data_IF_483388809217
#
_entry.id   IF_483388809217
#
_cell.length_a   1.000
_cell.length_b   1.000
_cell.length_c   1.000
_cell.angle_alpha   90.00
_cell.angle_beta   90.00
_cell.angle_gamma   90.00
#
_symmetry.space_group_name_H-M   'P 1'
#
loop_
_entity.id
_entity.type
_entity.pdbx_description
1 polymer ?
#
# COMPACT_ATOMS: atom_id res chain seq x y z
N UNK A 1 -68.89 6.25 -11.04
CA UNK A 1 -67.22 6.13 -10.99
C UNK A 1 -66.66 7.18 -11.81
N UNK A 2 -65.95 8.34 -10.58
CA UNK A 2 -64.68 9.39 -10.65
C UNK A 2 -63.73 8.97 -11.33
N UNK A 3 -64.07 9.45 -13.23
CA UNK A 3 -62.67 9.38 -13.71
C UNK A 3 -61.51 10.33 -13.26
N UNK A 4 -60.57 9.88 -12.83
CA UNK A 4 -59.62 10.36 -12.37
C UNK A 4 -58.71 12.35 -13.33
N UNK A 5 -58.75 13.10 -12.59
CA UNK A 5 -58.43 14.37 -13.62
C UNK A 5 -57.54 13.64 -14.16
N UNK A 6 -57.42 14.30 -15.55
CA UNK A 6 -56.01 14.07 -16.26
C UNK A 6 -54.96 15.00 -16.06
N UNK A 7 -55.16 16.55 -15.39
CA UNK A 7 -54.69 17.26 -14.40
C UNK A 7 -53.56 17.02 -13.48
N UNK A 8 -54.46 16.08 -12.67
CA UNK A 8 -54.17 15.17 -11.32
C UNK A 8 -53.04 14.20 -11.64
N UNK A 9 -52.88 13.43 -12.83
CA UNK A 9 -52.35 12.21 -13.32
C UNK A 9 -51.21 12.66 -14.04
N UNK A 10 -50.85 13.52 -14.17
CA UNK A 10 -49.58 14.47 -15.37
C UNK A 10 -49.08 15.21 -14.11
N UNK A 11 -49.12 15.93 -12.99
CA UNK A 11 -48.64 15.84 -12.04
C UNK A 11 -48.19 14.93 -10.88
N UNK A 12 -48.77 13.75 -10.59
CA UNK A 12 -48.29 12.92 -10.38
C UNK A 12 -47.15 12.22 -10.90
N UNK A 13 -47.05 11.64 -12.42
CA UNK A 13 -46.23 11.68 -12.96
C UNK A 13 -45.05 12.30 -13.10
N UNK A 14 -44.95 13.75 -12.97
CA UNK A 14 -43.71 14.51 -12.94
C UNK A 14 -43.69 14.29 -11.56
N UNK A 15 -44.24 14.43 -10.74
CA UNK A 15 -43.45 14.00 -8.86
C UNK A 15 -42.85 12.73 -8.95
N UNK A 16 -43.45 11.60 -9.46
CA UNK A 16 -42.86 10.57 -9.62
C UNK A 16 -41.34 10.29 -10.04
N UNK A 17 -41.49 10.77 -11.72
CA UNK A 17 -40.55 10.92 -12.36
C UNK A 17 -39.60 11.80 -11.79
N UNK A 18 -39.78 12.74 -10.80
CA UNK A 18 -38.68 13.54 -9.91
C UNK A 18 -37.83 12.99 -9.01
N UNK A 19 -38.90 12.20 -8.55
CA UNK A 19 -37.98 11.33 -7.14
C UNK A 19 -37.34 9.77 -7.98
N UNK A 20 -37.56 9.65 -9.12
CA UNK A 20 -37.05 8.86 -9.49
C UNK A 20 -35.53 9.27 -10.25
N UNK A 21 -35.76 10.33 -10.62
CA UNK A 21 -34.35 11.06 -10.68
C UNK A 21 -33.54 11.36 -9.95
N UNK A 22 -34.00 11.51 -8.62
CA UNK A 22 -33.24 11.78 -7.46
C UNK A 22 -32.16 10.98 -6.87
N UNK A 23 -32.72 9.58 -7.21
CA UNK A 23 -32.26 8.67 -6.61
C UNK A 23 -31.52 7.84 -7.72
N UNK A 24 -31.94 7.88 -9.35
CA UNK A 24 -30.81 7.70 -10.46
C UNK A 24 -29.87 8.13 -10.53
N UNK A 25 -29.85 9.69 -10.74
CA UNK A 25 -28.79 10.59 -10.46
C UNK A 25 -27.41 10.39 -9.91
N UNK A 26 -27.35 9.59 -8.50
CA UNK A 26 -25.81 9.37 -7.86
C UNK A 26 -25.71 8.35 -8.58
N UNK A 27 -26.37 7.29 -8.99
CA UNK A 27 -25.85 6.21 -9.01
C UNK A 27 -25.20 6.46 -10.78
N UNK A 28 -25.54 7.02 -11.66
CA UNK A 28 -25.56 7.15 -12.69
C UNK A 28 -24.04 8.32 -13.13
N UNK A 29 -24.25 8.97 -11.71
CA UNK A 29 -22.72 9.87 -11.86
C UNK A 29 -21.58 8.68 -11.33
N UNK A 30 -21.98 8.05 -10.57
CA UNK A 30 -20.90 6.79 -9.58
C UNK A 30 -20.45 6.47 -11.45
N UNK A 31 -21.65 5.49 -12.01
CA UNK A 31 -20.87 4.78 -13.07
C UNK A 31 -20.08 5.64 -13.74
N UNK A 32 -20.61 6.81 -14.60
CA UNK A 32 -20.30 7.46 -15.22
C UNK A 32 -18.53 8.33 -15.01
N UNK A 33 -18.40 8.52 -13.87
CA UNK A 33 -16.75 8.86 -13.26
C UNK A 33 -15.94 7.54 -13.31
N UNK A 34 -16.74 6.39 -12.85
CA UNK A 34 -16.02 5.05 -12.57
C UNK A 34 -15.23 4.83 -14.37
N UNK A 35 -15.95 4.71 -15.52
CA UNK A 35 -15.95 4.50 -16.75
C UNK A 35 -14.99 5.78 -16.91
N UNK A 36 -15.17 6.99 -16.77
CA UNK A 36 -13.80 8.13 -17.03
C UNK A 36 -12.88 7.65 -16.24
N UNK A 37 -12.81 6.52 -15.39
CA UNK A 37 -11.11 6.31 -14.85
C UNK A 37 -11.07 7.52 -13.74
N UNK A 38 -11.75 8.03 -13.48
CA UNK A 38 -11.91 9.34 -12.01
C UNK A 38 -12.30 7.95 -10.91
N UNK A 39 -11.23 8.30 -10.70
CA UNK A 39 -11.11 7.58 -8.78
C UNK A 39 -10.37 8.82 -8.19
N UNK A 40 -11.55 9.13 -6.88
CA UNK A 40 -11.10 9.87 -5.82
C UNK A 40 -9.53 9.61 -5.23
N UNK A 41 -8.42 10.33 -5.64
CA UNK A 41 -7.49 9.90 -4.65
C UNK A 41 -7.67 10.24 -3.19
N UNK A 42 -7.35 8.50 -2.63
CA UNK A 42 -7.83 8.17 -1.21
C UNK A 42 -6.48 9.42 -0.79
N UNK A 43 -6.59 9.84 0.34
CA UNK A 43 -5.44 10.73 1.27
C UNK A 43 -4.73 9.54 1.82
N UNK A 44 -3.89 8.62 0.54
CA UNK A 44 -2.69 7.89 0.69
C UNK A 44 -1.47 8.69 0.77
N UNK A 45 -0.16 8.45 1.21
CA UNK A 45 1.08 8.92 0.94
C UNK A 45 1.76 8.50 0.52
N UNK A 46 1.32 6.70 -0.10
CA UNK A 46 1.68 6.50 -0.89
C UNK A 46 1.18 6.09 -1.95
N UNK A 47 1.77 6.08 -3.12
CA UNK A 47 1.23 5.92 -5.07
C UNK A 47 0.35 4.31 -5.10
N UNK A 48 -0.59 4.12 -5.39
CA UNK A 48 -1.12 2.79 -6.01
C UNK A 48 -0.25 1.92 -6.87
N UNK A 49 0.24 0.88 -6.67
CA UNK A 49 1.08 -0.17 -7.20
C UNK A 49 0.32 -0.15 -8.65
N UNK A 50 0.44 0.47 -9.92
CA UNK A 50 -0.12 -0.25 -11.26
C UNK A 50 1.16 -1.11 -12.38
N UNK A 51 0.63 -1.83 -12.61
CA UNK A 51 -0.61 -2.93 -12.66
C UNK A 51 -0.56 -3.51 -11.45
N UNK A 52 -1.44 -3.90 -10.85
CA UNK A 52 -1.36 -4.58 -9.57
C UNK A 52 -0.71 -6.00 -9.75
N UNK A 53 0.51 -5.92 -8.54
CA UNK A 53 0.91 -6.96 -8.85
C UNK A 53 0.95 -8.25 -7.42
N UNK A 54 1.35 -9.37 -7.19
CA UNK A 54 0.82 -10.37 -6.37
C UNK A 54 2.10 -10.76 -6.50
N UNK A 55 3.21 -10.79 -5.48
CA UNK A 55 4.70 -11.47 -4.98
C UNK A 55 4.42 -13.12 -4.84
N UNK A 56 3.71 -13.66 -3.93
CA UNK A 56 3.17 -14.86 -3.80
C UNK A 56 2.96 -15.87 -5.04
N UNK A 57 1.99 -14.75 -5.43
CA UNK A 57 1.35 -15.54 -6.75
C UNK A 57 2.76 -15.87 -7.91
N UNK A 58 3.37 -14.59 -7.95
CA UNK A 58 4.77 -14.67 -9.03
C UNK A 58 6.25 -15.35 -8.55
N UNK A 59 5.68 -15.82 -7.13
CA UNK A 59 6.82 -16.77 -6.62
C UNK A 59 8.35 -15.76 -6.41
N UNK A 60 8.02 -14.54 -6.08
CA UNK A 60 9.21 -13.99 -6.75
C UNK A 60 10.42 -14.52 -5.06
N UNK A 61 11.06 -14.80 -5.34
CA UNK A 61 12.36 -15.18 -4.59
C UNK A 61 12.52 -14.31 -3.47
N UNK A 62 13.18 -14.14 -2.33
CA UNK A 62 13.96 -13.36 -1.59
C UNK A 62 14.41 -14.17 -0.75
N UNK A 63 15.90 -14.41 -0.69
CA UNK A 63 16.51 -15.19 0.25
C UNK A 63 17.33 -14.09 1.37
N UNK A 64 16.65 -14.72 2.38
CA UNK A 64 17.08 -14.16 4.06
C UNK A 64 19.01 -14.31 4.35
N UNK A 65 19.05 -13.60 5.04
CA UNK A 65 20.91 -13.82 5.61
C UNK A 65 21.02 -15.40 6.56
N UNK A 66 19.95 -15.87 6.62
CA UNK A 66 20.04 -16.84 7.80
C UNK A 66 19.69 -18.20 6.44
N UNK A 67 18.85 -17.85 5.27
CA UNK A 67 19.45 -18.95 4.21
C UNK A 67 17.89 -19.40 3.79
N UNK A 68 16.80 -18.74 4.63
CA UNK A 68 15.38 -18.97 4.08
C UNK A 68 14.83 -18.39 3.36
N UNK A 69 14.12 -18.56 2.78
CA UNK A 69 13.24 -17.75 2.03
C UNK A 69 12.14 -16.95 2.25
N UNK A 70 11.93 -15.93 1.49
CA UNK A 70 10.45 -14.92 2.50
C UNK A 70 9.60 -15.54 2.27
N UNK A 71 8.79 -15.94 3.61
CA UNK A 71 7.76 -15.97 2.62
C UNK A 71 6.67 -15.01 2.66
N UNK A 72 5.89 -14.67 1.49
CA UNK A 72 4.66 -13.78 1.33
C UNK A 72 3.81 -14.34 2.17
N UNK A 73 3.11 -15.21 1.90
CA UNK A 73 1.80 -15.75 2.75
C UNK A 73 2.35 -15.35 4.06
N UNK A 74 1.55 -14.80 4.76
CA UNK A 74 1.48 -15.13 6.32
C UNK A 74 0.02 -15.91 6.64
N UNK A 75 0.07 -16.45 7.88
CA UNK A 75 -0.90 -17.24 8.67
C UNK A 75 -1.98 -16.62 8.96
N UNK A 76 -1.41 -15.36 9.99
CA UNK A 76 -2.03 -14.25 10.04
C UNK A 76 -2.36 -13.09 9.71
N UNK A 77 -3.45 -12.16 9.89
CA UNK A 77 -2.94 -11.15 8.75
C UNK A 77 -2.26 -10.04 8.88
N UNK A 78 -1.05 -9.93 8.71
CA UNK A 78 0.04 -8.96 8.25
C UNK A 78 0.48 -8.56 7.36
N UNK A 79 0.50 -6.98 7.63
CA UNK A 79 1.24 -6.60 6.56
C UNK A 79 2.91 -6.66 6.57
N UNK A 80 3.26 -6.69 4.78
CA UNK A 80 4.87 -6.52 5.19
C UNK A 80 5.46 -4.91 4.97
N UNK A 81 6.07 -4.42 5.29
CA UNK A 81 6.72 -3.11 4.88
C UNK A 81 8.35 -3.93 4.20
N UNK A 82 8.00 -3.56 3.12
CA UNK A 82 9.44 -4.01 2.19
C UNK A 82 9.94 -1.92 2.23
N UNK A 83 11.26 -2.30 2.75
CA UNK A 83 12.24 -1.25 2.47
C UNK A 83 13.45 -1.38 1.17
N UNK A 84 13.21 -1.32 0.03
CA UNK A 84 14.43 -1.60 -1.10
C UNK A 84 15.44 -0.51 -0.85
N UNK A 85 16.55 -0.93 -0.61
CA UNK A 85 17.54 0.07 -1.05
C UNK A 85 18.30 0.33 -2.59
N UNK A 86 18.49 0.81 -2.74
CA UNK A 86 19.29 1.75 -3.96
C UNK A 86 20.87 1.69 -3.29
N UNK A 87 21.62 1.07 -4.81
CA UNK A 87 23.23 1.49 -4.29
C UNK A 87 23.83 2.02 -3.13
N UNK A 88 24.61 1.22 -2.12
CA UNK A 88 25.17 1.92 -1.11
C UNK A 88 24.73 2.33 0.00
N UNK A 89 23.43 1.48 0.57
CA UNK A 89 23.23 2.33 1.63
C UNK A 89 23.75 3.10 2.90
N UNK A 90 24.23 4.15 3.16
CA UNK A 90 25.02 4.65 4.10
C UNK A 90 23.52 5.93 5.10
N UNK A 91 24.24 6.60 5.52
CA UNK A 91 23.45 7.46 6.57
C UNK A 91 22.24 8.07 5.82
N UNK A 92 21.66 8.40 4.84
CA UNK A 92 20.60 8.86 4.58
C UNK A 92 19.55 7.48 4.74
N UNK A 93 20.14 6.39 3.61
CA UNK A 93 19.43 5.33 4.07
C UNK A 93 19.19 4.97 5.46
N UNK A 94 20.02 4.92 6.24
CA UNK A 94 20.22 4.30 7.36
C UNK A 94 18.87 5.05 8.86
N UNK A 95 19.06 6.61 8.02
CA UNK A 95 17.79 7.56 8.96
C UNK A 95 16.72 7.15 8.40
N UNK A 96 15.97 6.71 7.28
CA UNK A 96 14.97 6.57 6.65
C UNK A 96 14.37 5.08 7.29
N UNK A 97 15.38 4.34 7.37
CA UNK A 97 15.10 2.64 7.76
C UNK A 97 14.82 2.81 9.59
N UNK A 98 15.40 3.34 10.29
CA UNK A 98 15.21 4.27 11.76
C UNK A 98 13.85 4.66 11.97
N UNK A 99 13.32 5.45 10.85
CA UNK A 99 12.28 6.19 10.86
C UNK A 99 11.41 5.58 10.36
N UNK A 100 11.08 4.38 9.42
CA UNK A 100 10.23 3.33 9.19
C UNK A 100 9.82 2.15 10.13
N UNK A 101 11.24 1.51 11.05
CA UNK A 101 11.42 1.13 12.18
C UNK A 101 10.39 1.62 13.35
N UNK A 102 11.05 3.21 13.72
CA UNK A 102 9.52 3.60 14.46
C UNK A 102 8.48 3.55 13.98
N UNK A 103 8.10 3.82 12.86
CA UNK A 103 6.73 3.32 12.86
C UNK A 103 6.19 2.50 13.00
N UNK A 104 6.61 1.09 12.93
CA UNK A 104 6.36 0.31 13.48
C UNK A 104 5.80 0.42 15.00
N UNK A 105 7.09 0.97 15.55
CA UNK A 105 6.57 1.17 17.21
C UNK A 105 5.71 2.18 17.47
N UNK A 106 5.23 2.71 16.77
CA UNK A 106 3.95 3.41 17.27
C UNK A 106 2.37 3.13 16.85
N UNK A 107 2.36 1.71 16.25
CA UNK A 107 1.36 0.69 16.05
C UNK A 107 1.27 -0.12 17.78
N UNK A 108 2.14 0.39 18.90
CA UNK A 108 1.61 -0.84 20.13
C UNK A 108 1.30 -1.82 20.01
N UNK A 109 0.14 -2.15 20.20
CA UNK A 109 -0.18 -3.58 20.51
C UNK A 109 -0.26 -4.47 18.91
N UNK A 110 -0.47 -3.42 17.93
CA UNK A 110 -0.77 -4.22 16.58
C UNK A 110 0.60 -3.94 15.75
N UNK A 111 1.69 -3.90 16.54
CA UNK A 111 3.10 -3.69 16.10
C UNK A 111 3.06 -5.07 15.69
N UNK A 112 2.68 -6.29 15.99
CA UNK A 112 3.40 -7.77 15.57
C UNK A 112 2.88 -7.89 14.14
N UNK A 113 1.92 -7.09 14.06
CA UNK A 113 1.26 -7.10 12.61
C UNK A 113 1.57 -6.31 11.16
N UNK A 114 2.58 -6.10 11.94
CA UNK A 114 3.82 -5.42 10.63
C UNK A 114 5.00 -6.06 10.61
N UNK A 115 5.26 -7.04 9.62
CA UNK A 115 6.57 -7.11 9.49
C UNK A 115 7.52 -6.12 8.55
N UNK A 116 8.94 -6.05 8.76
CA UNK A 116 9.43 -5.63 7.98
C UNK A 116 10.91 -6.51 7.73
N UNK A 117 11.11 -6.31 6.13
CA UNK A 117 11.66 -6.88 5.22
C UNK A 117 12.53 -5.61 4.33
N UNK A 118 13.72 -5.87 4.50
CA UNK A 118 15.07 -5.13 4.29
C UNK A 118 15.39 -6.11 2.63
N UNK A 119 15.64 -4.73 1.74
CA UNK A 119 16.16 -6.19 0.51
C UNK A 119 17.19 -5.16 0.07
N UNK A 120 18.25 -5.69 -0.34
CA UNK A 120 19.27 -5.24 -1.11
C UNK A 120 20.64 -4.99 -0.07
N UNK A 121 22.18 -4.69 -0.55
CA UNK A 121 22.90 -5.21 0.04
C UNK A 121 22.98 -4.16 1.87
N UNK A 122 23.14 -5.15 2.53
CA UNK A 122 22.99 -4.41 4.39
C UNK A 122 24.54 -3.88 4.32
N UNK A 123 24.08 -3.09 5.20
CA UNK A 123 25.09 -2.20 5.47
C UNK A 123 26.05 -2.94 6.63
N UNK A 124 27.88 -2.55 6.30
CA UNK A 124 28.64 -3.28 6.70
C UNK A 124 28.79 -3.43 8.41
N UNK A 125 28.03 -2.59 8.83
CA UNK A 125 27.59 -2.68 10.55
C UNK A 125 26.39 -2.52 10.78
N UNK A 126 25.57 -3.24 10.09
CA UNK A 126 24.39 -3.67 10.16
C UNK A 126 23.35 -4.27 11.84
N UNK A 127 24.38 -5.44 11.94
CA UNK A 127 24.77 -5.98 13.34
C UNK A 127 24.78 -4.62 14.45
N UNK A 128 25.73 -3.52 14.33
CA UNK A 128 26.10 -2.95 15.22
C UNK A 128 25.26 -2.13 15.64
N UNK A 129 24.81 -1.50 14.76
CA UNK A 129 23.24 -0.39 14.42
C UNK A 129 22.28 -1.13 14.80
N UNK A 130 22.25 -2.50 15.35
CA UNK A 130 20.65 -3.13 15.43
C UNK A 130 19.78 -3.31 14.83
N UNK A 131 20.14 -3.08 13.24
CA UNK A 131 19.08 -3.10 12.03
C UNK A 131 18.41 -4.45 12.16
N UNK A 132 19.42 -5.40 12.58
CA UNK A 132 18.77 -7.11 12.36
C UNK A 132 17.74 -7.48 13.71
N UNK A 133 17.48 -6.30 14.31
CA UNK A 133 16.68 -6.35 15.60
C UNK A 133 14.97 -5.98 15.23
N UNK A 134 15.08 -5.39 14.15
CA UNK A 134 14.12 -4.81 13.40
C UNK A 134 13.63 -5.18 12.00
N UNK A 135 14.32 -5.49 11.18
CA UNK A 135 14.59 -6.23 10.38
C UNK A 135 14.93 -7.59 9.79
N UNK A 136 14.13 -8.00 8.80
CA UNK A 136 14.56 -9.42 8.39
C UNK A 136 15.14 -8.38 6.69
N UNK A 137 16.70 -9.26 6.71
CA UNK A 137 17.71 -8.58 5.62
C UNK A 137 17.57 -10.13 4.71
N UNK A 138 17.37 -9.72 3.41
CA UNK A 138 17.15 -10.15 2.44
C UNK A 138 17.52 -9.72 1.14
N UNK A 139 17.95 -10.22 -0.11
CA UNK A 139 17.95 -10.18 -1.38
C UNK A 139 17.46 -10.84 -2.57
N UNK A 140 17.11 -10.09 -3.38
CA UNK A 140 16.41 -10.28 -4.33
C UNK A 140 17.74 -10.88 -5.69
N UNK A 141 17.54 -12.01 -5.71
CA UNK A 141 18.48 -12.79 -6.74
C UNK A 141 18.22 -12.77 -7.85
N UNK A 142 16.70 -12.60 -8.40
CA UNK A 142 16.31 -12.91 -9.41
C UNK A 142 15.83 -11.32 -9.87
N UNK A 143 15.88 -10.34 -9.25
CA UNK A 143 15.64 -8.80 -9.69
C UNK A 143 14.23 -8.74 -9.69
N UNK A 144 13.61 -9.87 -9.46
CA UNK A 144 12.21 -9.41 -9.75
C UNK A 144 11.21 -8.18 -9.29
N UNK A 145 12.03 -7.76 -7.99
CA UNK A 145 11.82 -6.09 -7.42
C UNK A 145 12.55 -4.95 -7.73
N UNK A 146 13.58 -5.47 -8.49
CA UNK A 146 14.16 -4.24 -9.63
C UNK A 146 13.18 -3.21 -9.62
N UNK A 147 12.07 -3.37 -10.53
CA UNK A 147 11.91 -2.05 -10.80
C UNK A 147 11.09 -1.14 -9.52
N UNK A 148 10.78 -1.54 -8.34
CA UNK A 148 10.64 -0.60 -7.15
C UNK A 148 11.83 -0.16 -6.51
N UNK A 149 13.03 -0.81 -7.15
CA UNK A 149 14.64 -0.10 -6.45
C UNK A 149 14.80 1.02 -6.84
N UNK A 150 15.22 2.26 -5.69
CA UNK A 150 15.78 3.46 -6.16
C UNK A 150 17.12 3.04 -6.94
N UNK A 151 17.33 3.69 -7.84
CA UNK A 151 18.63 3.90 -8.49
C UNK A 151 19.19 5.30 -7.93
N UNK A 152 18.90 5.88 -6.44
CA UNK A 152 19.75 7.07 -6.52
C UNK A 152 21.17 6.24 -5.79
N UNK A 153 21.62 6.43 -5.38
CA UNK A 153 22.84 5.77 -3.77
C UNK A 153 22.06 6.57 -2.82
N UNK A 154 22.21 5.71 -1.43
CA UNK A 154 22.07 6.02 -0.48
C UNK A 154 20.43 6.46 -0.05
N UNK A 155 19.57 6.15 -1.09
CA UNK A 155 18.56 6.04 -0.66
C UNK A 155 17.70 4.70 -0.59
N UNK A 156 16.29 4.78 -0.25
CA UNK A 156 15.26 3.50 0.48
C UNK A 156 13.60 4.81 -0.67
N UNK A 157 13.67 3.00 -1.30
CA UNK A 157 11.57 3.11 -1.74
C UNK A 157 11.27 2.52 -0.49
N UNK A 158 9.90 2.15 -0.33
CA UNK A 158 9.33 1.72 0.89
C UNK A 158 8.36 0.90 -0.14
N UNK A 159 7.75 -0.19 -0.11
CA UNK A 159 6.66 -1.01 -1.14
C UNK A 159 5.88 -1.61 0.29
N UNK A 160 4.48 -1.51 0.36
CA UNK A 160 3.90 -1.50 1.47
C UNK A 160 2.85 -3.20 0.96
N UNK A 161 3.22 -4.33 1.52
CA UNK A 161 2.72 -5.63 0.93
C UNK A 161 1.33 -5.95 1.65
N UNK A 162 0.61 -6.62 1.59
CA UNK A 162 -0.56 -7.43 1.85
C UNK A 162 -0.44 -9.10 2.46
N UNK A 163 -1.23 -9.37 3.24
CA UNK A 163 -0.64 -10.72 4.05
C UNK A 163 -0.73 -12.19 3.23
N UNK A 164 -1.39 -11.57 1.98
CA UNK A 164 -1.74 -12.62 0.73
C UNK A 164 -0.50 -12.78 -0.31
N UNK A 165 0.42 -11.54 -0.58
CA UNK A 165 2.03 -11.22 -1.14
C UNK A 165 1.12 -10.16 -2.46
N UNK A 166 0.00 -9.12 -2.08
CA UNK A 166 -0.34 -8.30 -3.27
C UNK A 166 0.21 -7.09 -2.53
N UNK A 167 0.85 -6.34 -3.77
CA UNK A 167 1.15 -5.11 -3.39
C UNK A 167 0.11 -3.65 -3.13
N UNK A 168 0.42 -2.79 -2.20
CA UNK A 168 -0.48 -2.40 -1.99
C UNK A 168 -0.42 -0.37 -2.38
N UNK A 169 0.47 -0.53 -1.69
CA UNK A 169 1.70 0.95 -2.25
C UNK A 169 2.94 1.06 -1.81
N UNK A 170 3.34 1.76 -3.15
CA UNK A 170 4.40 2.38 -3.19
C UNK A 170 5.34 3.75 -2.55
N UNK A 171 6.42 3.98 -1.98
CA UNK A 171 6.70 5.41 -1.76
C UNK A 171 7.73 5.50 -2.30
N UNK A 172 8.43 5.99 -3.56
CA UNK A 172 10.00 6.33 -3.90
C UNK A 172 10.39 7.03 -2.91
N UNK A 173 11.50 7.43 -3.42
CA UNK A 173 12.93 7.61 -2.65
C UNK A 173 12.24 9.30 -2.28
N UNK A 174 13.01 9.61 -1.20
CA UNK A 174 12.11 10.90 -0.41
C UNK A 174 11.02 11.24 0.33
N UNK A 175 10.53 10.23 0.08
CA UNK A 175 8.99 10.01 0.72
C UNK A 175 9.06 10.36 1.92
N UNK A 176 7.93 11.40 2.58
CA UNK A 176 7.81 11.54 4.25
C UNK A 176 7.78 9.91 4.89
N UNK A 177 8.56 9.67 6.07
CA UNK A 177 8.37 8.36 7.04
C UNK A 177 7.05 9.18 7.48
N UNK A 178 6.84 10.37 8.38
CA UNK A 178 5.71 11.05 8.66
C UNK A 178 4.33 10.44 8.38
N UNK A 179 4.13 10.81 6.54
CA UNK A 179 3.04 10.57 5.72
C UNK A 179 2.52 8.27 5.90
N UNK A 180 4.19 7.79 5.73
CA UNK A 180 3.94 6.53 5.66
C UNK A 180 3.58 5.84 6.80
N UNK A 181 4.03 6.97 8.42
CA UNK A 181 3.03 6.17 9.59
C UNK A 181 1.75 6.32 9.62
N UNK A 182 1.29 7.40 9.25
CA UNK A 182 -0.06 7.86 8.90
C UNK A 182 -0.85 7.09 7.91
N UNK A 183 -0.17 6.46 7.16
CA UNK A 183 -0.83 5.52 6.19
C UNK A 183 -0.87 3.95 6.90
N UNK A 184 0.37 3.60 7.74
CA UNK A 184 0.13 2.39 8.54
C UNK A 184 -1.30 2.22 9.56
N UNK A 185 -1.39 3.14 10.77
CA UNK A 185 -2.16 3.21 11.55
C UNK A 185 -3.56 3.65 10.47
N UNK A 186 -3.81 3.83 9.67
CA UNK A 186 -5.21 3.57 8.86
C UNK A 186 -5.61 1.95 8.45
N UNK A 187 -4.91 1.38 8.27
CA UNK A 187 -4.13 0.35 7.53
C UNK A 187 -4.04 -0.92 8.80
N UNK A 188 -3.60 -0.49 9.84
CA UNK A 188 -3.51 -1.67 10.70
C UNK A 188 -4.16 -1.33 11.83
N UNK A 189 -5.34 -1.48 12.33
CA UNK A 189 -6.36 -1.30 13.61
C UNK A 189 -6.55 -2.38 13.98
#
# INVERSE_FOLDING_TARGET
MNSPDPAALRASRRKLLLIMLVFAAPIVAAMLLTFAGWQPSGKANGLAVMPQRNFAAEQVPVSLTNGDTWAWRAKEPQLTLIALAGPGCAKQCMDVLTKMAAARLTLNQNAPRLRLLYVGKPPADAAATGMTNYWKLGQDSMGALAPFAPTTPDSVNALLVESDGTALSFYPAGFDPTGLRKDLQKVIR
#
